data_IF_319371202882
#
_entry.id   IF_319371202882
#
_cell.length_a   1.000
_cell.length_b   1.000
_cell.length_c   1.000
_cell.angle_alpha   90.00
_cell.angle_beta   90.00
_cell.angle_gamma   90.00
#
_symmetry.space_group_name_H-M   'P 1'
#
loop_
_entity.id
_entity.type
_entity.pdbx_description
1 polymer ?
#
# COMPACT_ATOMS: atom_id res chain seq x y z
N UNK A 1 20.64 -9.80 63.13
CA UNK A 1 19.61 -10.47 62.32
C UNK A 1 18.84 -9.50 61.20
N UNK A 2 19.41 -10.45 60.18
CA UNK A 2 18.55 -9.13 58.81
C UNK A 2 17.08 -9.27 58.68
N UNK A 3 16.22 -8.47 58.81
CA UNK A 3 15.21 -8.59 58.68
C UNK A 3 14.92 -8.68 56.92
N UNK A 4 14.25 -9.74 56.61
CA UNK A 4 13.74 -10.41 55.45
C UNK A 4 12.79 -8.75 54.90
N UNK A 5 12.96 -8.03 54.18
CA UNK A 5 11.78 -7.28 53.37
C UNK A 5 11.05 -8.12 52.90
N UNK A 6 9.58 -8.18 53.52
CA UNK A 6 8.79 -9.49 52.24
C UNK A 6 7.66 -8.54 51.84
N UNK A 7 7.40 -7.84 50.77
CA UNK A 7 6.07 -6.73 50.13
C UNK A 7 4.88 -7.31 50.48
N UNK A 8 4.18 -6.13 50.99
CA UNK A 8 3.11 -6.30 51.49
C UNK A 8 1.70 -6.96 50.19
N UNK A 9 0.40 -6.96 50.36
CA UNK A 9 -0.13 -6.83 49.13
C UNK A 9 -0.71 -5.65 48.76
N UNK A 10 -0.74 -4.54 48.64
CA UNK A 10 -0.43 -3.64 48.57
C UNK A 10 0.24 -2.89 47.41
N UNK A 11 1.67 -3.36 47.98
CA UNK A 11 2.95 -3.12 47.02
C UNK A 11 3.07 -4.33 45.87
N UNK A 12 2.24 -5.25 46.00
CA UNK A 12 1.92 -5.96 44.97
C UNK A 12 0.89 -5.63 43.92
N UNK A 13 0.05 -4.76 44.69
CA UNK A 13 -0.86 -4.86 43.50
C UNK A 13 -0.53 -2.88 43.22
N UNK A 14 0.19 -2.27 43.72
CA UNK A 14 0.87 -1.28 42.92
C UNK A 14 1.93 -1.49 42.04
N UNK A 15 2.84 -2.71 42.03
CA UNK A 15 3.73 -2.94 41.06
C UNK A 15 3.00 -3.51 39.80
N UNK A 16 1.99 -4.26 40.19
CA UNK A 16 1.58 -4.92 39.34
C UNK A 16 0.56 -3.81 37.80
N UNK A 17 0.14 -2.95 38.55
CA UNK A 17 -0.68 -1.68 38.31
C UNK A 17 0.41 -1.15 37.27
N UNK A 18 1.37 -0.58 37.89
CA UNK A 18 2.56 -0.09 37.64
C UNK A 18 2.80 -0.39 36.26
N UNK A 19 3.19 -1.96 36.15
CA UNK A 19 3.43 -3.06 35.10
C UNK A 19 2.43 -3.03 33.91
N UNK A 20 1.35 -3.16 34.18
CA UNK A 20 0.08 -2.88 33.33
C UNK A 20 0.05 -1.75 32.35
N UNK A 21 0.26 -0.51 33.42
CA UNK A 21 0.17 0.83 32.85
C UNK A 21 1.51 1.23 31.57
N UNK A 22 2.55 0.66 32.02
CA UNK A 22 3.92 0.26 31.51
C UNK A 22 3.43 -0.47 29.98
N UNK A 23 3.32 -1.57 30.46
CA UNK A 23 3.06 -2.34 29.41
C UNK A 23 2.31 -1.92 28.31
N UNK A 24 0.77 -1.44 28.67
CA UNK A 24 0.01 -0.49 27.94
C UNK A 24 0.32 0.85 27.19
N UNK A 25 1.74 1.36 27.52
CA UNK A 25 2.22 2.28 27.22
C UNK A 25 3.19 2.56 25.87
N UNK A 26 3.82 0.88 26.30
CA UNK A 26 4.51 0.82 25.36
C UNK A 26 4.21 -0.23 24.24
N UNK A 27 2.86 -0.46 24.28
CA UNK A 27 1.76 -1.46 23.21
C UNK A 27 1.89 -1.29 22.40
N UNK A 28 1.58 0.41 22.13
CA UNK A 28 1.45 0.95 19.96
C UNK A 28 3.07 0.84 19.56
N UNK A 29 3.84 1.35 20.17
CA UNK A 29 5.21 1.44 19.65
C UNK A 29 5.83 0.23 19.29
N UNK A 30 5.94 -0.55 20.37
CA UNK A 30 6.03 -2.46 19.98
C UNK A 30 5.13 -3.26 19.00
N UNK A 31 4.26 -2.57 18.85
CA UNK A 31 3.19 -3.70 17.78
C UNK A 31 3.33 -2.46 16.20
N UNK A 32 3.65 -1.26 16.37
CA UNK A 32 4.09 -1.11 15.08
C UNK A 32 5.67 -1.18 14.12
N UNK A 33 6.55 -1.47 15.51
CA UNK A 33 7.59 -2.20 15.38
C UNK A 33 7.92 -3.57 14.83
N UNK A 34 6.68 -4.78 15.24
CA UNK A 34 6.57 -5.57 14.78
C UNK A 34 5.90 -6.00 13.54
N UNK A 35 4.90 -4.80 13.15
CA UNK A 35 4.24 -4.84 11.75
C UNK A 35 5.50 -4.68 10.95
N UNK A 36 6.24 -3.66 11.46
CA UNK A 36 7.49 -2.96 10.04
C UNK A 36 8.33 -4.15 10.09
N UNK A 37 8.51 -4.57 10.95
CA UNK A 37 9.32 -5.66 10.77
C UNK A 37 9.23 -7.05 9.73
N UNK A 38 7.38 -7.39 10.04
CA UNK A 38 7.14 -8.21 9.25
C UNK A 38 7.11 -8.25 8.08
N UNK A 39 6.09 -6.79 7.31
CA UNK A 39 6.59 -6.28 5.97
C UNK A 39 8.00 -6.25 5.48
N UNK A 40 8.96 -5.74 6.38
CA UNK A 40 10.27 -6.30 5.58
C UNK A 40 10.76 -7.09 5.74
N UNK A 41 10.08 -8.46 6.30
CA UNK A 41 10.62 -9.95 6.12
C UNK A 41 9.65 -10.60 4.94
N UNK A 42 8.24 -9.44 4.52
CA UNK A 42 7.68 -10.09 2.81
C UNK A 42 8.16 -9.49 2.27
N UNK A 43 8.99 -8.10 2.36
CA UNK A 43 9.64 -7.69 1.10
C UNK A 43 10.87 -8.53 0.74
N UNK A 44 11.88 -8.90 1.80
CA UNK A 44 12.76 -9.75 1.76
C UNK A 44 12.71 -11.24 1.18
N UNK A 45 11.54 -11.53 1.55
CA UNK A 45 11.58 -13.34 1.13
C UNK A 45 10.94 -13.22 -0.24
N UNK A 46 9.75 -12.12 -0.55
CA UNK A 46 9.77 -12.14 -2.41
C UNK A 46 11.08 -11.60 -3.12
N UNK A 47 12.04 -10.87 -2.60
CA UNK A 47 13.57 -10.29 -4.02
C UNK A 47 14.11 -11.65 -3.62
N UNK A 48 14.23 -12.44 -2.91
CA UNK A 48 14.66 -14.07 -3.10
C UNK A 48 14.13 -14.78 -3.64
N UNK A 49 12.82 -14.80 -4.04
CA UNK A 49 12.10 -15.68 -4.58
C UNK A 49 11.91 -15.06 -5.86
N UNK A 50 12.12 -14.18 -6.59
CA UNK A 50 12.26 -13.68 -7.92
C UNK A 50 12.81 -13.67 -8.89
N UNK A 51 14.06 -14.50 -8.28
CA UNK A 51 14.61 -15.89 -9.97
C UNK A 51 13.72 -17.03 -10.02
N UNK A 52 13.32 -17.33 -9.42
CA UNK A 52 11.66 -19.04 -9.72
C UNK A 52 10.81 -18.44 -9.69
N UNK A 53 10.18 -17.47 -9.76
CA UNK A 53 8.62 -16.75 -10.24
C UNK A 53 8.78 -17.40 -11.68
N UNK A 54 7.47 -18.19 -11.41
CA UNK A 54 7.06 -18.33 -13.08
C UNK A 54 5.32 -18.13 -13.01
N UNK A 55 5.27 -16.79 -14.16
CA UNK A 55 6.11 -17.01 -15.69
C UNK A 55 7.37 -15.72 -15.32
N UNK A 56 7.87 -15.89 -15.64
CA UNK A 56 9.49 -14.93 -15.16
C UNK A 56 9.64 -13.44 -15.09
N UNK A 57 9.41 -13.16 -14.85
CA UNK A 57 9.34 -11.44 -14.45
C UNK A 57 9.32 -10.43 -15.45
N UNK A 58 9.87 -10.73 -16.27
CA UNK A 58 10.22 -9.92 -17.69
C UNK A 58 8.82 -10.27 -18.23
N UNK A 59 8.23 -11.37 -18.50
CA UNK A 59 7.27 -11.79 -19.19
C UNK A 59 5.67 -11.27 -18.07
N UNK A 60 5.66 -11.10 -17.07
CA UNK A 60 4.82 -10.71 -16.24
C UNK A 60 4.65 -9.29 -16.32
N UNK A 61 5.92 -8.40 -16.54
CA UNK A 61 5.37 -6.69 -16.61
C UNK A 61 5.12 -6.63 -18.01
N UNK A 62 5.89 -7.64 -19.19
CA UNK A 62 4.80 -7.34 -20.58
C UNK A 62 3.48 -7.80 -20.30
N UNK A 63 2.87 -8.52 -20.03
CA UNK A 63 1.46 -9.07 -19.44
C UNK A 63 0.56 -7.66 -19.05
N UNK A 64 1.40 -6.87 -17.81
CA UNK A 64 0.90 -6.17 -17.18
C UNK A 64 0.75 -4.92 -17.66
N UNK A 65 1.44 -4.52 -18.68
CA UNK A 65 1.72 -3.27 -19.91
C UNK A 65 1.19 -3.61 -20.78
N UNK A 66 0.25 -5.06 -21.05
CA UNK A 66 -0.83 -4.81 -22.15
C UNK A 66 -1.73 -4.76 -21.66
N UNK A 67 -2.23 -5.41 -20.60
CA UNK A 67 -3.77 -5.29 -19.28
C UNK A 67 -3.40 -4.03 -19.57
N UNK A 68 -2.84 -2.85 -18.78
CA UNK A 68 -2.80 -1.42 -19.10
C UNK A 68 -3.07 -0.63 -20.45
N UNK A 69 -2.93 -1.34 -20.99
CA UNK A 69 -2.70 -0.87 -22.45
C UNK A 69 -4.25 -1.50 -22.96
N UNK A 70 -4.96 -2.40 -22.64
CA UNK A 70 -6.39 -2.98 -22.63
C UNK A 70 -7.56 -2.14 -21.83
N UNK A 71 -6.95 -1.59 -20.76
CA UNK A 71 -7.80 -0.42 -20.25
C UNK A 71 -7.69 1.10 -20.63
N UNK A 72 -6.80 1.46 -21.08
CA UNK A 72 -6.48 2.73 -22.16
C UNK A 72 -7.43 2.67 -23.00
N UNK A 73 -7.79 1.58 -23.54
CA UNK A 73 -8.33 1.34 -25.04
C UNK A 73 -10.34 0.92 -24.61
N UNK A 74 -10.43 1.06 -23.81
CA UNK A 74 -12.10 1.18 -23.65
C UNK A 74 -13.08 0.73 -22.61
N UNK A 75 -12.31 0.82 -21.02
CA UNK A 75 -12.57 0.26 -20.14
C UNK A 75 -13.14 1.54 -19.80
N UNK A 76 -14.47 2.03 -19.29
CA UNK A 76 -15.51 3.16 -18.75
C UNK A 76 -15.09 2.29 -17.32
N UNK A 77 -15.25 2.99 -15.68
CA UNK A 77 -15.17 3.10 -14.74
C UNK A 77 -16.46 2.95 -14.96
N UNK A 78 -17.92 2.27 -14.41
CA UNK A 78 -19.09 3.10 -14.17
C UNK A 78 -18.93 3.46 -12.89
N UNK A 79 -19.35 4.10 -12.32
CA UNK A 79 -19.73 4.81 -10.57
C UNK A 79 -20.36 3.49 -10.23
N UNK A 80 -19.37 2.61 -9.10
CA UNK A 80 -20.09 1.38 -8.32
C UNK A 80 -19.34 0.18 -9.09
N UNK A 81 -19.00 -0.11 -10.05
CA UNK A 81 -18.70 -1.25 -10.49
C UNK A 81 -17.22 -1.40 -10.25
N UNK A 82 -17.07 -1.82 -9.09
CA UNK A 82 -15.34 -2.46 -8.85
C UNK A 82 -14.88 -3.94 -9.55
N UNK A 83 -15.86 -4.32 -10.87
CA UNK A 83 -15.21 -5.47 -11.16
C UNK A 83 -14.40 -5.18 -12.38
N UNK A 84 -13.32 -5.99 -12.41
CA UNK A 84 -12.63 -5.51 -14.01
C UNK A 84 -13.10 -6.34 -15.22
N UNK A 85 -13.70 -5.88 -15.83
CA UNK A 85 -13.74 -6.87 -17.37
C UNK A 85 -12.71 -7.20 -17.51
N UNK A 86 -13.18 -8.32 -17.76
CA UNK A 86 -11.68 -9.16 -18.40
C UNK A 86 -11.22 -8.91 -19.67
N UNK A 87 -10.04 -7.93 -19.23
CA UNK A 87 -9.23 -7.24 -20.62
C UNK A 87 -8.56 -8.49 -21.50
N UNK A 88 -8.87 -8.81 -22.56
CA UNK A 88 -7.70 -9.40 -23.40
C UNK A 88 -7.26 -8.89 -24.28
N UNK A 89 -5.87 -9.69 -24.52
CA UNK A 89 -4.81 -8.93 -25.43
C UNK A 89 -5.08 -8.72 -26.58
N UNK A 90 -4.29 -8.73 -27.60
CA UNK A 90 -4.26 -8.61 -28.76
C UNK A 90 -4.49 -10.26 -29.60
N UNK A 91 -3.95 -10.97 -29.00
CA UNK A 91 -4.16 -12.05 -29.21
C UNK A 91 -5.14 -13.59 -28.71
N UNK A 92 -5.98 -12.31 -28.05
CA UNK A 92 -6.93 -13.27 -27.79
C UNK A 92 -7.04 -13.88 -26.08
N UNK A 93 -5.83 -13.64 -25.81
CA UNK A 93 -5.90 -14.66 -24.23
C UNK A 93 -6.31 -13.51 -23.22
N UNK A 94 -6.81 -14.28 -22.12
CA UNK A 94 -7.97 -13.40 -21.37
C UNK A 94 -6.91 -13.19 -20.27
N UNK A 95 -6.82 -11.86 -19.67
CA UNK A 95 -6.01 -11.53 -18.71
C UNK A 95 -6.61 -10.78 -17.58
N UNK A 96 -6.46 -11.98 -16.42
CA UNK A 96 -7.01 -11.92 -15.20
C UNK A 96 -6.01 -10.96 -14.20
N UNK A 97 -6.86 -9.93 -13.25
CA UNK A 97 -5.99 -9.03 -12.60
C UNK A 97 -5.59 -10.14 -11.67
N UNK A 98 -5.92 -10.84 -10.86
CA UNK A 98 -4.91 -11.66 -9.65
C UNK A 98 -4.04 -12.41 -10.33
N UNK A 99 -3.81 -12.54 -11.40
CA UNK A 99 -2.72 -13.21 -12.26
C UNK A 99 -1.82 -12.50 -12.77
N UNK A 100 -1.72 -11.17 -12.59
CA UNK A 100 -0.70 -10.15 -12.84
C UNK A 100 -0.05 -9.87 -11.92
N UNK A 101 1.52 -9.36 -12.29
CA UNK A 101 2.35 -9.01 -11.33
C UNK A 101 2.13 -9.66 -10.02
N UNK A 102 2.68 -11.22 -10.14
CA UNK A 102 2.56 -12.07 -8.75
C UNK A 102 4.11 -12.43 -8.96
N UNK A 103 4.38 -11.74 -7.82
CA UNK A 103 5.67 -11.55 -7.16
C UNK A 103 5.68 -12.92 -6.07
N UNK A 104 4.81 -13.09 -5.29
CA UNK A 104 4.64 -14.11 -4.38
C UNK A 104 3.40 -14.60 -4.49
N UNK A 105 3.55 -15.70 -3.73
CA UNK A 105 1.62 -16.79 -4.05
C UNK A 105 0.78 -16.06 -3.23
N UNK A 106 0.77 -14.94 -1.80
CA UNK A 106 -0.14 -14.28 -1.36
C UNK A 106 -0.38 -13.27 -2.08
N UNK A 107 0.15 -12.60 -3.01
CA UNK A 107 -0.77 -11.87 -3.50
C UNK A 107 0.16 -9.92 -3.55
N UNK A 108 1.60 -10.44 -2.92
CA UNK A 108 2.27 -9.59 -3.30
C UNK A 108 2.76 -9.13 -4.78
N UNK A 109 2.56 -7.64 -5.15
CA UNK A 109 2.94 -7.28 -6.68
C UNK A 109 3.91 -6.24 -6.74
N UNK A 110 4.51 -5.54 -6.09
CA UNK A 110 5.36 -4.17 -5.61
C UNK A 110 5.16 -3.59 -4.22
N UNK A 111 6.83 -2.82 -4.23
CA UNK A 111 7.09 -2.73 -3.02
C UNK A 111 6.79 -0.70 -3.15
N UNK A 112 6.06 -0.53 -2.21
CA UNK A 112 6.50 1.36 -1.48
C UNK A 112 7.28 1.94 -0.77
N UNK A 113 7.83 2.79 -1.34
CA UNK A 113 8.74 3.69 -0.96
C UNK A 113 8.95 5.50 -0.60
N UNK A 114 8.03 6.10 0.59
CA UNK A 114 7.97 7.71 0.95
C UNK A 114 9.27 7.62 1.68
N UNK A 115 10.13 7.93 1.13
CA UNK A 115 11.14 8.52 2.57
C UNK A 115 10.69 9.46 3.27
N UNK A 116 10.32 11.16 2.57
CA UNK A 116 9.76 11.57 4.05
C UNK A 116 8.66 11.50 5.26
N UNK A 117 8.28 10.47 4.75
CA UNK A 117 7.24 9.55 6.01
C UNK A 117 8.05 8.51 6.72
N UNK A 118 8.90 8.38 6.05
CA UNK A 118 9.12 6.61 6.46
C UNK A 118 8.64 5.47 6.01
N UNK A 119 7.80 5.69 4.82
CA UNK A 119 6.95 4.52 4.68
C UNK A 119 7.97 3.67 3.79
N UNK A 120 7.57 2.45 4.08
CA UNK A 120 8.14 1.27 3.53
C UNK A 120 7.03 0.16 3.91
N UNK A 121 6.56 -0.37 2.48
CA UNK A 121 5.16 -1.25 2.14
C UNK A 121 5.12 -1.94 1.60
N UNK A 122 4.97 -3.43 1.59
CA UNK A 122 4.40 -4.35 0.45
C UNK A 122 3.36 -3.46 -0.44
N UNK A 123 3.10 -3.62 -1.54
CA UNK A 123 1.25 -3.35 -1.69
C UNK A 123 1.11 -5.03 -2.53
N UNK A 124 -0.23 -5.34 -2.26
CA UNK A 124 -0.68 -6.28 -2.44
C UNK A 124 -1.81 -6.11 -3.21
N UNK A 125 -2.64 -7.00 -3.67
CA UNK A 125 -3.47 -7.20 -5.16
C UNK A 125 -5.18 -7.07 -4.38
N UNK A 126 -6.01 -5.59 -4.57
CA UNK A 126 -7.13 -5.52 -4.52
C UNK A 126 -7.04 -4.46 -2.82
N UNK A 127 -8.16 -4.49 -2.59
CA UNK A 127 -7.80 -3.62 -0.79
C UNK A 127 -9.32 -4.19 -0.10
N UNK A 128 -9.52 -5.25 -0.19
CA UNK A 128 -9.69 -5.92 0.69
C UNK A 128 -9.11 -5.72 2.24
N UNK A 129 -10.13 -5.26 3.05
CA UNK A 129 -9.44 -5.15 4.71
C UNK A 129 -8.70 -6.29 5.44
N UNK A 130 -8.74 -7.33 4.66
CA UNK A 130 -7.44 -8.26 5.08
C UNK A 130 -6.39 -8.10 4.05
N UNK A 131 -6.02 -7.01 3.05
CA UNK A 131 -4.94 -7.02 2.11
C UNK A 131 -4.39 -5.51 2.61
N UNK A 132 -5.40 -4.48 3.46
CA UNK A 132 -5.11 -3.64 4.06
C UNK A 132 -4.13 -3.72 5.49
N UNK A 133 -4.84 -4.71 6.30
CA UNK A 133 -4.48 -4.79 7.23
C UNK A 133 -2.42 -5.56 7.43
N UNK A 134 -2.41 -5.82 5.99
CA UNK A 134 -1.02 -6.40 5.82
C UNK A 134 -0.11 -5.47 5.34
N UNK A 135 -0.51 -4.39 4.30
CA UNK A 135 0.38 -3.41 3.72
C UNK A 135 -0.35 -2.47 3.12
N UNK A 136 0.26 -1.89 1.56
CA UNK A 136 -0.96 -0.87 0.98
C UNK A 136 -1.88 -2.33 0.15
N UNK A 137 -2.57 -1.43 -0.73
CA UNK A 137 -3.54 -2.60 -1.65
C UNK A 137 -3.66 -1.55 -2.84
N UNK A 138 -3.52 -2.16 -4.07
CA UNK A 138 -3.64 -1.69 -5.68
C UNK A 138 -5.16 -1.61 -5.54
N UNK A 139 -5.81 -0.81 -5.97
CA UNK A 139 -7.15 -0.92 -6.50
C UNK A 139 -7.58 -1.38 -7.40
N UNK A 140 -8.06 -2.33 -7.61
CA UNK A 140 -8.68 -3.23 -8.87
C UNK A 140 -9.30 -2.13 -9.50
N UNK A 141 -9.03 -2.05 -11.17
CA UNK A 141 -9.86 -1.51 -12.13
C UNK A 141 -8.75 -0.18 -12.73
N UNK A 142 -7.84 -0.30 -11.96
CA UNK A 142 -6.59 0.88 -12.07
C UNK A 142 -6.10 0.60 -12.42
N UNK A 143 -4.82 1.43 -13.80
CA UNK A 143 -3.58 1.01 -14.31
C UNK A 143 -3.11 0.29 -13.14
N UNK A 144 -2.12 -0.81 -14.14
CA UNK A 144 -1.19 -1.55 -12.74
C UNK A 144 0.15 -0.94 -12.94
N UNK A 145 0.83 -0.96 -11.78
CA UNK A 145 2.07 -0.07 -11.18
C UNK A 145 2.83 0.01 -11.89
N UNK A 146 3.07 -0.30 -13.34
CA UNK A 146 4.29 -0.88 -13.95
C UNK A 146 4.87 0.28 -15.27
N UNK A 147 4.50 1.59 -15.05
CA UNK A 147 4.52 2.49 -15.11
C UNK A 147 4.00 2.67 -17.12
N UNK A 148 3.48 3.88 -17.67
CA UNK A 148 3.13 4.19 -19.20
C UNK A 148 2.56 5.35 -19.21
N UNK A 149 2.83 6.09 -20.21
CA UNK A 149 1.93 6.97 -20.64
C UNK A 149 0.54 7.05 -20.90
N UNK A 150 -0.50 7.64 -20.42
CA UNK A 150 -1.84 7.53 -20.45
C UNK A 150 -2.40 6.79 -18.84
N UNK A 151 -0.96 6.36 -18.22
CA UNK A 151 -1.35 5.66 -17.48
C UNK A 151 -1.93 6.04 -15.43
N UNK A 152 -2.59 5.44 -15.02
CA UNK A 152 -2.70 5.80 -13.18
C UNK A 152 -2.78 5.23 -12.58
N UNK A 153 -1.78 4.33 -12.11
CA UNK A 153 -2.38 3.17 -10.93
C UNK A 153 -2.50 3.96 -9.49
N UNK A 154 -3.75 3.47 -9.00
CA UNK A 154 -4.29 3.60 -7.60
C UNK A 154 -3.64 2.75 -6.18
N UNK A 155 -3.26 3.32 -5.76
CA UNK A 155 -2.38 2.72 -3.98
C UNK A 155 -2.88 2.87 -2.84
N UNK A 156 -3.57 2.07 -2.39
CA UNK A 156 -4.12 2.65 -0.98
C UNK A 156 -3.33 2.14 0.37
N UNK A 157 -4.06 2.77 1.55
CA UNK A 157 -3.69 2.16 2.98
C UNK A 157 -3.93 2.32 3.81
N UNK A 158 -4.24 1.82 5.12
CA UNK A 158 -4.41 2.29 6.18
C UNK A 158 -4.16 3.45 6.51
N UNK A 159 -4.94 4.40 7.36
CA UNK A 159 -4.23 5.83 8.70
C UNK A 159 -5.16 5.53 9.74
N UNK A 160 -4.17 5.50 10.99
CA UNK A 160 -4.54 5.29 12.15
C UNK A 160 -4.36 4.23 12.97
N UNK A 161 -3.81 2.93 12.01
CA UNK A 161 -3.76 1.67 12.95
C UNK A 161 -2.78 1.83 13.92
N UNK A 162 -3.21 1.32 15.30
CA UNK A 162 -2.53 1.23 16.41
C UNK A 162 -1.33 0.25 16.56
N UNK A 163 -1.25 -0.33 15.46
CA UNK A 163 -0.33 -1.78 15.04
C UNK A 163 0.50 -1.28 13.84
N UNK A 164 0.37 -0.45 13.33
CA UNK A 164 0.83 -0.09 12.06
C UNK A 164 1.14 1.33 11.36
N UNK A 165 2.15 1.74 10.99
CA UNK A 165 2.55 2.97 10.61
C UNK A 165 1.13 3.34 9.45
N UNK A 166 1.49 2.33 8.13
CA UNK A 166 0.80 2.76 7.02
C UNK A 166 1.05 3.97 6.43
N UNK A 167 0.10 4.25 6.17
CA UNK A 167 -0.42 6.12 5.54
C UNK A 167 -0.67 6.87 6.25
N UNK A 168 -0.46 6.77 7.99
CA UNK A 168 -0.74 7.44 8.79
C UNK A 168 -0.22 8.58 8.90
N UNK A 169 1.18 8.83 7.96
CA UNK A 169 1.56 10.26 7.77
C UNK A 169 1.68 10.70 6.67
N UNK A 170 0.31 10.47 5.88
CA UNK A 170 0.50 10.87 4.16
C UNK A 170 0.22 12.32 3.89
N UNK A 171 -0.71 12.81 5.50
CA UNK A 171 -0.79 14.33 5.54
C UNK A 171 0.42 15.10 5.55
N UNK A 172 1.85 14.88 5.95
CA UNK A 172 2.82 15.12 5.68
C UNK A 172 3.58 15.41 4.01
N UNK A 173 3.47 14.75 3.39
CA UNK A 173 3.32 14.46 2.03
C UNK A 173 2.86 16.38 1.47
N UNK A 174 3.65 16.71 0.52
CA UNK A 174 4.11 17.51 -0.30
C UNK A 174 4.57 17.69 -1.52
N UNK A 175 4.19 18.76 -2.46
CA UNK A 175 4.32 18.73 -3.56
C UNK A 175 5.97 19.05 -4.29
N UNK A 176 6.39 18.31 -4.48
CA UNK A 176 7.80 18.11 -4.56
C UNK A 176 8.50 17.07 -3.84
N UNK A 177 7.90 16.38 -2.80
CA UNK A 177 8.55 15.22 -2.30
C UNK A 177 8.38 13.87 -3.26
N UNK A 178 9.31 12.85 -2.98
CA UNK A 178 9.78 11.67 -4.35
C UNK A 178 9.25 10.38 -3.26
N UNK A 179 8.47 9.56 -4.40
CA UNK A 179 8.38 8.31 -3.79
C UNK A 179 8.43 7.30 -4.88
N UNK A 180 8.68 5.88 -4.49
CA UNK A 180 8.91 4.55 -5.50
C UNK A 180 8.09 3.46 -5.10
N UNK A 181 7.86 3.18 -6.29
CA UNK A 181 7.31 2.18 -6.95
C UNK A 181 8.21 1.50 -7.24
N UNK A 182 8.26 -0.17 -6.32
CA UNK A 182 9.24 -0.96 -7.17
C UNK A 182 8.74 -2.69 -7.55
N UNK A 183 8.64 -2.76 -8.40
CA UNK A 183 7.95 -3.77 -9.26
C UNK A 183 9.01 -4.86 -9.44
N UNK A 184 9.25 -6.24 -9.71
CA UNK A 184 9.94 -7.13 -9.25
C UNK A 184 11.69 -6.77 -9.32
N UNK A 185 12.05 -5.66 -8.26
CA UNK A 185 12.79 -4.66 -8.79
C UNK A 185 13.47 -3.67 -9.37
N UNK A 186 12.25 -3.42 -10.42
CA UNK A 186 12.79 -2.47 -11.35
C UNK A 186 11.86 -1.33 -10.04
N UNK A 187 12.66 0.20 -10.06
CA UNK A 187 12.15 0.77 -9.21
C UNK A 187 11.86 2.27 -9.93
N UNK A 188 10.57 2.45 -10.51
CA UNK A 188 9.48 3.70 -10.68
C UNK A 188 9.69 4.85 -9.78
N UNK A 189 10.58 5.92 -10.05
CA UNK A 189 10.30 7.40 -9.03
C UNK A 189 9.41 7.47 -9.75
N UNK A 190 8.56 8.20 -8.68
CA UNK A 190 7.64 9.29 -8.88
C UNK A 190 7.43 10.96 -8.43
N UNK A 191 7.55 11.88 -8.50
CA UNK A 191 7.25 13.39 -7.62
C UNK A 191 5.93 13.70 -7.50
N UNK A 192 5.84 13.56 -6.73
CA UNK A 192 4.32 14.45 -5.88
C UNK A 192 4.40 15.46 -6.56
N UNK A 193 3.10 15.75 -7.29
CA UNK A 193 2.59 16.80 -7.88
C UNK A 193 1.63 17.20 -7.32
N UNK A 194 1.03 16.97 -7.29
CA UNK A 194 -0.27 17.59 -5.97
C UNK A 194 -0.66 16.68 -4.57
N UNK A 195 -1.51 17.14 -3.95
CA UNK A 195 -2.06 16.76 -2.34
C UNK A 195 -3.18 17.60 -2.24
N UNK A 196 -4.57 16.80 -2.52
CA UNK A 196 -5.57 16.98 -2.14
C UNK A 196 -6.25 16.25 -1.22
N UNK A 197 -7.46 16.86 -0.37
CA UNK A 197 -8.58 16.13 0.86
C UNK A 197 -9.94 15.98 -0.74
N UNK A 198 -10.42 15.07 -0.19
CA UNK A 198 -11.45 14.69 -1.45
C UNK A 198 -12.52 13.96 -0.49
N UNK A 199 -14.29 14.20 -1.11
CA UNK A 199 -15.31 13.67 -0.63
C UNK A 199 -14.78 11.79 -1.56
N UNK A 200 -15.65 11.08 -0.35
CA UNK A 200 -15.18 9.42 -0.88
C UNK A 200 -16.06 9.13 -2.35
N UNK A 201 -16.61 9.96 -2.07
CA UNK A 201 -17.81 9.24 -3.88
C UNK A 201 -16.94 10.33 -5.07
N UNK A 202 -16.07 11.40 -5.05
CA UNK A 202 -15.09 12.16 -6.02
C UNK A 202 -14.36 10.88 -6.68
N UNK A 203 -14.39 10.41 -7.53
CA UNK A 203 -13.44 9.79 -7.92
C UNK A 203 -13.20 10.52 -9.22
N UNK A 204 -13.12 12.10 -9.80
CA UNK A 204 -12.57 12.20 -10.58
C UNK A 204 -11.52 12.59 -11.05
N UNK A 205 -10.54 12.30 -9.95
CA UNK A 205 -9.47 12.63 -9.52
C UNK A 205 -8.76 11.51 -9.55
N UNK A 206 -9.15 10.52 -9.90
CA UNK A 206 -8.87 9.18 -10.29
C UNK A 206 -8.52 8.56 -11.80
N UNK A 207 -8.77 9.57 -12.61
CA UNK A 207 -9.23 9.24 -13.87
C UNK A 207 -7.58 9.69 -14.63
N UNK A 208 -7.36 8.45 -15.45
CA UNK A 208 -5.49 8.53 -15.99
C UNK A 208 -6.00 9.85 -16.86
N UNK A 209 -4.86 10.80 -17.00
CA UNK A 209 -4.11 12.06 -17.51
C UNK A 209 -3.49 11.38 -18.61
N UNK A 210 -4.19 11.78 -20.04
CA UNK A 210 -3.48 11.56 -21.48
C UNK A 210 -1.98 12.19 -20.98
N UNK A 211 -1.35 11.22 -21.74
CA UNK A 211 0.55 11.56 -21.92
C UNK A 211 1.17 11.32 -20.32
N UNK A 212 0.29 11.40 -19.73
CA UNK A 212 0.82 11.70 -18.27
C UNK A 212 1.30 9.72 -17.42
N UNK A 213 2.23 9.42 -17.39
CA UNK A 213 2.55 8.24 -15.80
C UNK A 213 1.94 8.67 -14.18
N UNK A 214 1.15 8.08 -13.86
CA UNK A 214 1.05 8.69 -12.87
C UNK A 214 0.52 7.44 -11.49
N UNK A 215 1.07 8.03 -10.61
CA UNK A 215 0.86 6.94 -9.25
C UNK A 215 -0.38 7.64 -8.07
N UNK A 216 -1.70 7.76 -7.53
CA UNK A 216 -2.11 8.37 -7.32
C UNK A 216 -2.33 7.09 -5.44
N UNK A 217 -1.18 7.83 -4.26
CA UNK A 217 -1.90 7.36 -2.91
C UNK A 217 -2.83 8.13 -2.32
N UNK A 218 -3.45 7.03 -1.82
CA UNK A 218 -5.00 7.22 -1.20
C UNK A 218 -4.94 6.48 0.59
N UNK A 219 -5.48 7.59 1.58
CA UNK A 219 -6.00 6.89 2.67
C UNK A 219 -7.04 7.93 3.11
N UNK A 220 -7.77 7.39 4.44
CA UNK A 220 -8.70 8.06 5.33
C UNK A 220 -8.63 9.08 6.19
N UNK A 221 -9.89 10.59 6.03
CA UNK A 221 -8.98 11.38 6.47
C UNK A 221 -10.03 11.61 7.62
N UNK A 222 -10.79 13.05 8.49
CA UNK A 222 -9.67 13.02 9.76
C UNK A 222 -9.49 11.46 10.07
N UNK A 223 -8.43 11.15 11.19
CA UNK A 223 -8.14 10.08 11.92
C UNK A 223 -9.33 9.80 12.59
N UNK A 224 -10.42 8.58 12.80
CA UNK A 224 -11.20 8.07 13.59
C UNK A 224 -12.27 8.36 12.65
N UNK A 225 -12.70 9.52 11.99
CA UNK A 225 -13.79 9.84 11.37
C UNK A 225 -14.28 9.50 10.12
N UNK A 226 -12.48 8.89 9.24
CA UNK A 226 -12.61 8.59 8.08
C UNK A 226 -13.57 9.81 7.20
N UNK A 227 -14.25 10.00 7.14
CA UNK A 227 -15.59 11.07 6.14
C UNK A 227 -14.78 11.53 4.72
N UNK A 228 -13.34 11.66 4.55
CA UNK A 228 -12.68 12.13 2.90
C UNK A 228 -11.50 11.60 3.04
N UNK A 229 -11.18 11.47 2.20
CA UNK A 229 -9.64 11.37 1.48
C UNK A 229 -8.79 11.90 1.15
N UNK A 230 -7.38 11.44 1.38
CA UNK A 230 -6.01 12.51 1.24
C UNK A 230 -5.76 11.51 0.16
N UNK A 231 -5.00 12.59 -0.41
CA UNK A 231 -5.31 11.94 -1.97
C UNK A 231 -3.72 12.58 -2.85
N UNK A 232 -2.95 11.93 -2.46
CA UNK A 232 -1.47 12.51 -3.71
C UNK A 232 -0.57 11.79 -4.90
N UNK A 233 -1.11 13.01 -5.46
CA UNK A 233 -1.07 12.24 -6.94
C UNK A 233 1.38 12.54 -7.53
N UNK A 234 1.30 11.36 -7.92
CA UNK A 234 2.98 11.68 -8.31
C UNK A 234 2.99 11.19 -9.26
N UNK A 235 3.55 12.10 -10.37
CA UNK A 235 4.19 12.06 -11.73
C UNK A 235 5.30 11.02 -11.60
N UNK A 236 5.58 10.67 -12.49
CA UNK A 236 7.01 9.91 -13.31
C UNK A 236 7.83 10.77 -13.35
N UNK A 237 9.46 10.74 -13.45
CA UNK A 237 10.34 11.50 -13.26
C UNK A 237 11.58 11.01 -14.04
#
# INVERSE_FOLDING_TARGET
MRRRWSPGPLTWAITLCGAIALAAGLYPSAATWISSYNQSLVIRNAATSMGDTEPAPTHQLEQARAYNAALVAGVRLDAGGNVPVVAANAAGTTLVYDQMLVAADDGLMARIRIPSIGVDLPVFHGTSERTLLRGAGHLEGTHLPVGGEGTRAVITAHRGLAEAAMFTALDRVTAGDVFTVEVFGEPLVYRVRDVQVIDPADSATLIPEPGRDLVTLITCTPLGINSHRIVVTGERI
#
